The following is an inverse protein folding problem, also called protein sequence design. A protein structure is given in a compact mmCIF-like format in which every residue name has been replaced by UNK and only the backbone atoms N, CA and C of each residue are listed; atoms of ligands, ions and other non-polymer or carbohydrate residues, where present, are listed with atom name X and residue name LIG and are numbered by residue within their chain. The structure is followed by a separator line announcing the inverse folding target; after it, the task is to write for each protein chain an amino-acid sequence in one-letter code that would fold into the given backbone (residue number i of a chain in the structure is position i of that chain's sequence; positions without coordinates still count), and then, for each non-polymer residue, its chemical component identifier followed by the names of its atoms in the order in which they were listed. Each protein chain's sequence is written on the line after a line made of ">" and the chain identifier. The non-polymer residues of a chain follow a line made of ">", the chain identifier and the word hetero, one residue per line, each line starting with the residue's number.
data_IF_516062120286
#
_entry.id   IF_516062120286
#
_cell.length_a   1.000
_cell.length_b   1.000
_cell.length_c   1.000
_cell.angle_alpha   90.00
_cell.angle_beta   90.00
_cell.angle_gamma   90.00
#
_symmetry.space_group_name_H-M   'P 1'
#
loop_
_entity.id
_entity.type
_entity.pdbx_description
1 polymer ?
#
# COMPACT_ATOMS: atom_id res chain seq x y z
N UNK A 1 -33.67 12.26 -15.52
CA UNK A 1 -32.67 11.44 -14.65
C UNK A 1 -33.27 10.17 -14.35
N UNK A 2 -32.29 8.88 -14.46
CA UNK A 2 -32.60 7.68 -13.52
C UNK A 2 -32.85 7.43 -12.60
N UNK A 3 -34.10 6.93 -12.57
CA UNK A 3 -34.47 6.29 -10.49
C UNK A 3 -33.64 5.07 -10.29
N UNK A 4 -32.57 5.60 -9.28
CA UNK A 4 -31.61 4.94 -8.88
C UNK A 4 -32.45 4.00 -7.87
N UNK A 5 -33.27 4.43 -6.95
CA UNK A 5 -33.59 4.18 -6.18
C UNK A 5 -34.73 2.59 -6.42
N UNK A 6 -35.48 3.24 -7.71
CA UNK A 6 -36.40 1.66 -8.39
C UNK A 6 -35.68 1.01 -9.09
N UNK A 7 -33.99 1.06 -9.18
CA UNK A 7 -33.01 0.14 -9.81
C UNK A 7 -32.91 -0.87 -8.60
N UNK A 8 -32.31 -0.40 -7.59
CA UNK A 8 -32.12 -0.71 -6.70
C UNK A 8 -32.72 -1.86 -5.94
N UNK A 9 -33.97 -1.41 -6.03
CA UNK A 9 -35.38 -2.28 -5.68
C UNK A 9 -35.47 -3.51 -6.56
N UNK A 10 -35.69 -2.81 -8.08
CA UNK A 10 -35.54 -4.09 -8.83
C UNK A 10 -34.58 -5.17 -8.87
N UNK A 11 -33.17 -4.87 -8.79
CA UNK A 11 -32.42 -5.79 -8.42
C UNK A 11 -32.49 -6.45 -7.00
N UNK A 12 -33.00 -6.03 -6.41
CA UNK A 12 -33.23 -6.57 -3.96
C UNK A 12 -31.67 -6.64 -3.87
N UNK A 13 -30.97 -5.11 -3.59
CA UNK A 13 -29.93 -3.99 -3.58
C UNK A 13 -30.11 -3.15 -2.05
N UNK A 14 -31.67 -3.00 -2.67
CA UNK A 14 -32.08 -1.72 -1.41
C UNK A 14 -31.61 -1.91 -0.18
N UNK A 15 -32.00 -3.14 0.35
CA UNK A 15 -31.54 -3.84 1.76
C UNK A 15 -30.22 -3.51 2.15
N UNK A 16 -29.14 -3.38 1.00
CA UNK A 16 -27.73 -3.71 1.63
C UNK A 16 -27.57 -1.92 1.38
N UNK A 17 -27.73 -1.62 0.66
CA UNK A 17 -27.56 0.12 0.41
C UNK A 17 -28.08 0.74 1.38
N UNK A 18 -28.92 0.41 1.98
CA UNK A 18 -29.32 1.10 3.17
C UNK A 18 -29.18 0.58 4.78
N UNK A 19 -28.58 -0.50 4.89
CA UNK A 19 -27.96 -1.50 6.10
C UNK A 19 -26.96 -1.34 6.21
N UNK A 20 -26.21 -1.12 5.00
CA UNK A 20 -24.72 -1.29 4.83
C UNK A 20 -24.36 -0.04 4.42
N UNK A 21 -24.03 0.12 3.32
CA UNK A 21 -23.89 1.16 2.16
C UNK A 21 -23.80 2.20 2.96
N UNK A 22 -24.97 2.97 3.28
CA UNK A 22 -25.37 3.92 4.21
C UNK A 22 -24.91 3.85 5.57
N UNK A 23 -24.44 3.27 6.19
CA UNK A 23 -24.26 3.53 7.41
C UNK A 23 -22.41 3.44 7.97
N UNK A 24 -21.79 2.94 6.62
CA UNK A 24 -20.66 2.94 6.34
C UNK A 24 -20.04 4.87 6.46
N UNK A 25 -20.61 5.59 5.35
CA UNK A 25 -20.72 6.62 4.95
C UNK A 25 -19.61 7.92 6.24
N UNK A 26 -21.16 7.56 7.58
CA UNK A 26 -20.34 7.99 8.82
C UNK A 26 -19.02 7.55 9.08
N UNK A 27 -18.80 6.44 9.39
CA UNK A 27 -17.54 5.80 10.23
C UNK A 27 -16.45 6.15 9.14
N UNK A 28 -16.27 6.02 7.76
CA UNK A 28 -15.54 6.22 6.54
C UNK A 28 -15.18 7.78 7.27
N UNK A 29 -16.08 9.03 7.28
CA UNK A 29 -15.73 10.42 7.62
C UNK A 29 -15.34 10.20 8.72
N UNK A 30 -15.17 9.51 9.52
CA UNK A 30 -14.48 9.77 11.16
C UNK A 30 -12.64 8.78 10.87
N UNK A 31 -12.69 8.30 10.38
CA UNK A 31 -11.47 7.59 9.64
C UNK A 31 -10.49 8.84 8.75
N UNK A 32 -11.29 9.52 8.17
CA UNK A 32 -11.00 10.36 7.64
C UNK A 32 -10.25 11.57 8.21
N UNK A 33 -11.18 11.66 8.97
CA UNK A 33 -10.15 12.96 9.88
C UNK A 33 -9.90 12.56 10.97
N UNK A 34 -9.30 11.35 10.83
CA UNK A 34 -8.19 10.74 11.95
C UNK A 34 -7.22 10.74 11.63
N UNK A 35 -6.17 11.51 12.33
CA UNK A 35 -4.96 11.47 12.11
C UNK A 35 -3.55 10.97 12.55
N UNK A 36 -3.14 9.96 12.04
CA UNK A 36 -2.55 8.80 12.47
C UNK A 36 -0.59 9.42 12.55
N UNK A 37 -0.31 9.97 14.17
CA UNK A 37 0.59 10.56 14.30
C UNK A 37 2.23 9.69 13.70
N UNK A 38 3.20 9.75 12.82
CA UNK A 38 4.45 9.56 12.56
C UNK A 38 4.87 9.46 12.93
N UNK A 39 6.81 8.92 13.58
CA UNK A 39 7.53 9.07 13.90
C UNK A 39 8.63 9.59 12.91
N UNK A 40 8.77 10.72 12.44
CA UNK A 40 9.40 11.09 11.39
C UNK A 40 11.09 10.90 12.19
N UNK A 41 11.38 11.27 12.94
CA UNK A 41 13.15 11.03 12.72
C UNK A 41 13.28 9.49 12.90
N UNK A 42 12.38 8.50 13.39
CA UNK A 42 12.41 7.12 12.86
C UNK A 42 12.43 6.72 11.80
N UNK A 43 11.55 7.37 10.72
CA UNK A 43 11.57 7.02 9.55
C UNK A 43 12.84 7.36 8.58
N UNK A 44 12.97 9.03 9.07
CA UNK A 44 14.25 9.29 8.24
C UNK A 44 15.95 8.57 8.55
N UNK A 45 15.90 8.02 9.64
CA UNK A 45 16.90 6.62 10.32
C UNK A 45 16.82 5.82 9.80
N UNK A 46 15.80 5.17 9.74
CA UNK A 46 15.58 3.96 8.71
C UNK A 46 15.80 3.65 7.47
N UNK A 47 14.82 5.53 6.51
CA UNK A 47 15.13 5.50 5.59
C UNK A 47 16.72 5.64 4.84
N UNK A 48 18.07 6.28 5.49
CA UNK A 48 19.31 6.64 5.62
C UNK A 48 19.62 4.68 5.68
N UNK A 49 19.31 4.33 6.60
CA UNK A 49 19.72 2.67 7.21
C UNK A 49 19.40 1.93 5.27
N UNK A 50 18.86 1.59 4.79
CA UNK A 50 17.76 1.50 3.69
C UNK A 50 19.02 1.54 2.78
N UNK A 51 18.90 3.08 2.30
CA UNK A 51 19.54 3.56 0.94
C UNK A 51 21.02 3.50 1.20
N UNK A 52 21.75 2.74 2.34
CA UNK A 52 23.11 2.87 2.12
C UNK A 52 23.24 1.24 1.99
N UNK A 53 22.13 0.41 2.65
CA UNK A 53 22.01 -1.21 2.56
C UNK A 53 21.71 -1.44 0.72
N UNK A 54 21.09 -0.60 0.08
CA UNK A 54 20.84 -0.66 -0.74
C UNK A 54 21.91 -0.44 -2.31
N UNK A 55 22.67 0.54 -1.83
CA UNK A 55 23.70 0.85 -2.36
C UNK A 55 25.00 -0.43 -2.79
N UNK A 56 25.07 -0.85 -1.22
CA UNK A 56 26.11 -2.08 -1.06
C UNK A 56 25.57 -3.29 -1.63
N UNK A 57 24.35 -3.51 -1.76
CA UNK A 57 23.74 -4.51 -2.62
C UNK A 57 23.75 -4.35 -4.03
N UNK A 58 23.56 -3.07 -4.34
CA UNK A 58 23.96 -2.64 -5.78
C UNK A 58 25.24 -2.93 -6.52
N UNK A 59 26.24 -2.20 -5.73
CA UNK A 59 27.46 -2.85 -6.05
C UNK A 59 27.85 -4.42 -6.12
N UNK A 60 27.33 -4.58 -5.01
CA UNK A 60 28.01 -6.52 -4.83
C UNK A 60 26.84 -7.03 -6.06
N UNK A 61 26.03 -6.49 -6.45
CA UNK A 61 25.19 -7.38 -7.88
C UNK A 61 25.91 -6.84 -9.01
N UNK A 62 26.69 -5.83 -9.30
CA UNK A 62 27.73 -5.35 -10.30
C UNK A 62 28.80 -5.86 -10.34
N UNK A 63 29.43 -6.53 -9.03
CA UNK A 63 30.51 -6.55 -9.66
C UNK A 63 30.42 -8.21 -9.53
N UNK A 64 29.15 -9.41 -9.07
CA UNK A 64 28.96 -11.00 -9.33
C UNK A 64 28.33 -10.67 -10.85
N UNK A 65 27.44 -9.73 -11.76
CA UNK A 65 27.38 -9.49 -13.12
C UNK A 65 28.71 -9.48 -14.02
N UNK A 66 29.49 -8.97 -13.29
CA UNK A 66 30.82 -8.32 -14.21
C UNK A 66 30.18 -6.69 -15.54
N UNK A 67 29.07 -6.72 -14.82
CA UNK A 67 29.01 -5.06 -15.36
C UNK A 67 27.70 -4.54 -14.25
N UNK A 68 27.82 -3.01 -14.92
CA UNK A 68 26.82 -2.65 -14.42
C UNK A 68 25.53 -2.34 -15.31
N UNK A 69 24.03 -1.77 -14.32
CA UNK A 69 22.96 -2.68 -14.94
C UNK A 69 22.11 -1.70 -14.08
N UNK A 70 20.57 -1.38 -14.32
CA UNK A 70 19.79 -0.58 -13.18
C UNK A 70 18.77 -1.95 -12.48
N UNK A 71 18.86 -1.98 -11.11
CA UNK A 71 18.27 -3.14 -10.66
C UNK A 71 16.84 -3.35 -10.61
N UNK A 72 16.39 -1.84 -10.62
CA UNK A 72 14.97 -1.34 -11.19
C UNK A 72 14.11 -1.73 -12.58
N UNK A 73 15.24 -2.35 -12.92
CA UNK A 73 15.15 -2.71 -14.98
C UNK A 73 14.84 -3.68 -14.96
N UNK A 74 13.30 -4.59 -15.06
CA UNK A 74 13.25 -5.98 -15.15
C UNK A 74 13.59 -6.69 -16.00
N UNK A 75 14.04 -5.55 -17.31
CA UNK A 75 14.16 -6.30 -18.84
C UNK A 75 15.91 -6.26 -18.94
N UNK A 76 16.73 -5.51 -18.03
CA UNK A 76 18.07 -5.75 -17.98
C UNK A 76 18.65 -6.35 -16.71
N UNK A 77 17.51 -6.96 -16.34
CA UNK A 77 17.63 -7.72 -15.04
C UNK A 77 17.02 -9.24 -15.52
N UNK A 78 16.68 -9.36 -16.35
CA UNK A 78 16.66 -10.43 -17.70
C UNK A 78 17.48 -11.03 -18.26
N UNK A 79 18.09 -9.99 -19.04
CA UNK A 79 19.30 -10.07 -19.46
C UNK A 79 20.20 -10.48 -18.89
N UNK A 80 20.54 -10.02 -18.10
CA UNK A 80 22.09 -10.78 -17.15
C UNK A 80 21.77 -12.03 -16.68
N UNK A 81 20.86 -12.52 -16.22
CA UNK A 81 20.06 -13.62 -15.49
C UNK A 81 20.21 -14.93 -16.73
N UNK A 82 19.30 -14.21 -18.03
CA UNK A 82 19.45 -15.58 -18.26
C UNK A 82 20.20 -15.81 -19.86
N UNK A 83 20.56 -14.53 -20.30
CA UNK A 83 21.30 -14.40 -21.27
C UNK A 83 22.72 -14.12 -20.97
N UNK A 84 23.24 -13.96 -20.29
CA UNK A 84 24.95 -13.80 -19.61
C UNK A 84 25.03 -14.64 -18.64
N UNK A 85 24.43 -14.89 -17.31
CA UNK A 85 24.46 -15.87 -16.04
C UNK A 85 24.23 -17.42 -16.52
N UNK A 86 23.24 -17.19 -17.64
CA UNK A 86 22.29 -18.83 -18.52
C UNK A 86 21.54 -19.57 -16.95
N UNK A 87 21.38 -18.91 -16.26
CA UNK A 87 20.62 -19.82 -15.15
C UNK A 87 19.64 -21.17 -15.26
N UNK A 88 18.81 -19.97 -16.46
CA UNK A 88 18.24 -21.44 -17.10
C UNK A 88 18.25 -23.07 -17.42
N UNK A 89 19.71 -22.50 -17.85
CA UNK A 89 20.44 -23.81 -18.24
C UNK A 89 20.72 -24.94 -17.27
N UNK A 90 21.15 -24.40 -15.92
CA UNK A 90 21.31 -24.80 -14.91
C UNK A 90 19.70 -25.75 -13.76
N UNK A 91 19.28 -25.37 -14.19
CA UNK A 91 17.57 -25.43 -13.01
C UNK A 91 16.66 -26.38 -14.26
N UNK A 92 16.37 -27.38 -13.95
CA UNK A 92 15.77 -28.77 -14.88
C UNK A 92 14.03 -27.63 -15.02
N UNK A 93 13.62 -26.92 -14.12
CA UNK A 93 12.33 -26.11 -14.13
C UNK A 93 12.43 -24.89 -14.81
N UNK A 94 11.09 -24.60 -15.20
CA UNK A 94 11.21 -23.72 -16.22
C UNK A 94 10.87 -22.41 -14.91
N UNK A 95 11.95 -21.37 -14.83
CA UNK A 95 11.96 -20.59 -13.52
C UNK A 95 10.79 -19.15 -13.93
N UNK A 96 9.68 -19.19 -12.64
CA UNK A 96 8.77 -18.16 -12.93
C UNK A 96 9.25 -16.84 -13.52
N UNK A 97 8.54 -15.96 -14.28
CA UNK A 97 8.69 -14.66 -14.45
C UNK A 97 8.25 -13.54 -13.26
N UNK A 98 9.44 -13.04 -13.22
CA UNK A 98 9.73 -12.03 -11.79
C UNK A 98 8.84 -10.82 -12.73
N UNK A 99 7.93 -10.93 -11.76
CA UNK A 99 6.92 -9.73 -12.19
C UNK A 99 6.97 -8.27 -11.29
N UNK A 100 7.57 -7.09 -11.56
CA UNK A 100 8.10 -6.46 -10.91
C UNK A 100 7.04 -5.10 -10.54
N UNK A 101 5.91 -5.65 -9.87
CA UNK A 101 5.29 -4.78 -9.22
C UNK A 101 6.05 -3.32 -8.71
N UNK A 102 5.63 -2.27 -9.90
CA UNK A 102 6.20 -0.66 -8.94
C UNK A 102 5.28 -0.17 -8.26
N UNK A 103 5.87 -0.55 -6.85
CA UNK A 103 5.03 0.42 -5.49
C UNK A 103 5.71 1.62 -5.47
N UNK A 104 5.32 3.02 -5.69
CA UNK A 104 6.01 4.04 -5.31
C UNK A 104 6.05 3.80 -3.95
N UNK A 105 7.58 4.63 -3.15
CA UNK A 105 7.72 4.42 -2.09
C UNK A 105 7.02 5.81 -1.23
N UNK A 106 6.46 5.50 -0.55
CA UNK A 106 5.28 6.31 0.38
C UNK A 106 6.14 7.54 1.14
N UNK A 107 7.25 8.15 0.50
CA UNK A 107 8.08 9.00 1.28
C UNK A 107 7.65 10.54 0.97
N UNK A 108 6.18 10.34 1.71
CA UNK A 108 5.99 11.86 2.07
C UNK A 108 6.20 12.41 3.56
N UNK A 109 6.95 13.33 4.16
CA UNK A 109 7.95 13.53 5.22
C UNK A 109 6.12 14.16 5.92
N UNK A 110 5.11 13.76 6.71
CA UNK A 110 4.19 14.52 7.24
C UNK A 110 4.08 13.86 8.58
N UNK A 111 3.75 14.86 9.13
CA UNK A 111 3.80 14.75 10.89
C UNK A 111 2.57 13.58 11.26
N UNK A 112 1.62 13.75 10.29
CA UNK A 112 0.16 13.08 10.37
C UNK A 112 0.05 12.48 9.19
N UNK A 113 -0.68 10.85 9.08
CA UNK A 113 -1.17 10.51 8.37
C UNK A 113 -2.64 10.49 7.86
N UNK A 114 -3.18 10.83 7.14
CA UNK A 114 -4.84 10.58 6.94
C UNK A 114 -4.81 9.78 5.15
N UNK A 115 -5.88 9.02 5.77
CA UNK A 115 -5.73 8.19 4.15
C UNK A 115 -7.56 8.36 3.73
N UNK A 116 -7.55 8.93 2.49
CA UNK A 116 -9.22 8.80 1.85
C UNK A 116 -9.63 7.22 1.45
N UNK A 117 -10.61 7.27 2.09
CA UNK A 117 -11.80 5.72 1.96
C UNK A 117 -12.53 5.78 0.77
N UNK A 118 -12.49 4.72 0.16
CA UNK A 118 -13.32 4.65 -1.28
C UNK A 118 -13.87 3.33 -1.44
N UNK A 119 -15.28 3.36 -0.91
CA UNK A 119 -16.31 2.30 -1.23
C UNK A 119 -16.59 2.01 -2.23
N UNK A 120 -16.93 2.89 -3.57
CA UNK A 120 -17.15 1.99 -4.78
C UNK A 120 -15.71 1.77 -5.71
N UNK A 121 -14.25 2.05 -4.82
CA UNK A 121 -13.31 1.28 -5.83
C UNK A 121 -13.23 0.23 -5.93
N UNK A 122 -13.77 -0.80 -5.65
CA UNK A 122 -13.69 -1.91 -6.03
C UNK A 122 -14.76 -3.35 -6.01
N UNK A 123 -15.38 -4.18 -7.56
CA UNK A 123 -16.10 -4.60 -7.41
C UNK A 123 -16.25 -5.53 -6.66
N UNK A 124 -15.85 -5.81 -6.09
CA UNK A 124 -15.69 -7.10 -4.61
C UNK A 124 -16.56 -6.59 -3.66
N UNK A 125 -16.61 -5.28 -3.75
CA UNK A 125 -17.39 -4.34 -2.26
C UNK A 125 -16.01 -4.35 -1.16
N UNK A 126 -15.33 -4.64 -1.49
CA UNK A 126 -13.58 -4.26 -0.23
C UNK A 126 -13.81 -2.64 -0.33
N UNK A 127 -13.80 -1.81 0.45
CA UNK A 127 -12.91 -0.59 0.98
C UNK A 127 -11.50 -0.59 -0.09
N UNK A 128 -11.54 0.44 -0.36
CA UNK A 128 -9.37 0.88 -0.93
C UNK A 128 -9.38 2.46 0.24
N UNK A 129 -8.29 2.52 0.28
CA UNK A 129 -7.77 3.47 0.72
C UNK A 129 -6.36 4.46 -0.38
N UNK A 130 -6.55 5.45 -0.10
CA UNK A 130 -5.59 6.33 -1.10
C UNK A 130 -4.86 7.39 -0.35
N UNK A 131 -3.58 7.45 -0.46
CA UNK A 131 -2.78 8.99 0.17
C UNK A 131 -2.85 8.65 1.62
N UNK A 132 -1.82 7.91 2.13
CA UNK A 132 -1.38 6.68 1.61
C UNK A 132 -2.71 5.42 2.01
N UNK A 133 -1.96 4.18 0.91
CA UNK A 133 -2.60 3.14 0.66
C UNK A 133 -2.22 2.60 2.37
N UNK A 134 -3.47 2.79 3.30
CA UNK A 134 -3.40 2.08 4.60
C UNK A 134 -4.72 0.96 4.92
N UNK A 135 -4.16 -0.18 5.39
CA UNK A 135 -5.12 -1.03 6.08
C UNK A 135 -6.41 -0.67 6.91
N UNK A 136 -7.41 -1.01 6.98
CA UNK A 136 -8.24 -0.66 8.16
C UNK A 136 -8.12 -1.20 9.12
N UNK A 137 -7.27 -2.16 9.53
CA UNK A 137 -6.63 -2.30 10.69
C UNK A 137 -5.73 -1.63 11.62
N UNK A 138 -5.00 -0.94 10.49
CA UNK A 138 -4.00 -0.07 11.49
C UNK A 138 -4.74 1.25 11.50
N UNK A 139 -5.87 1.85 10.70
CA UNK A 139 -6.49 3.12 11.18
C UNK A 139 -7.49 2.44 12.22
N UNK A 140 -8.10 1.29 12.53
CA UNK A 140 -9.00 1.15 13.39
C UNK A 140 -7.74 0.84 14.67
N UNK A 141 -6.58 0.24 14.75
CA UNK A 141 -5.93 -0.09 15.90
C UNK A 141 -5.34 1.77 16.09
N UNK A 142 -5.21 2.41 15.53
CA UNK A 142 -4.56 3.82 15.80
C UNK A 142 -5.95 4.61 16.49
N UNK A 143 -7.27 4.33 16.10
CA UNK A 143 -8.85 4.83 16.16
C UNK A 143 -9.02 4.19 18.04
N UNK A 144 -8.40 3.27 18.18
CA UNK A 144 -8.74 2.34 19.52
C UNK A 144 -7.55 2.99 20.75
N UNK A 145 -6.37 3.10 20.44
CA UNK A 145 -5.54 3.61 20.83
C UNK A 145 -5.70 5.05 20.62
N UNK A 146 -6.03 5.56 20.59
CA UNK A 146 -6.27 7.28 20.40
C UNK A 146 -7.96 7.39 21.27
N UNK A 147 -8.70 6.34 20.87
CA UNK A 147 -9.98 6.69 22.33
C UNK A 147 -9.64 6.12 23.11
N UNK A 148 -8.63 5.22 23.23
CA UNK A 148 -9.17 4.53 25.15
C UNK A 148 -7.20 4.81 25.65
N UNK A 149 -6.65 5.57 25.21
CA UNK A 149 -5.23 6.72 25.73
C UNK A 149 -5.57 7.95 25.55
N UNK A 150 -6.58 8.76 25.51
CA UNK A 150 -7.40 9.94 26.05
C UNK A 150 -6.47 10.40 27.57
N UNK A 151 -5.53 11.07 27.74
CA UNK A 151 -5.81 11.43 29.44
C UNK A 151 -7.12 12.37 29.06
N UNK A 152 -7.33 12.49 30.43
CA UNK A 152 -8.60 12.64 31.14
C UNK A 152 -8.20 14.24 31.33
N UNK A 153 -9.17 15.46 30.78
CA UNK A 153 -8.40 16.81 30.75
C UNK A 153 -8.17 17.09 32.81
N UNK A 154 -6.91 17.42 32.90
CA UNK A 154 -6.70 17.99 34.31
C UNK A 154 -7.91 19.36 35.21
N UNK A 155 -8.67 18.75 35.90
CA UNK A 155 -9.04 19.80 36.61
C UNK A 155 -8.25 20.78 37.11
#
# INVERSE_FOLDING_TARGET
>A
MMNLRARLQSQSLWKLFCTMELRLIPVLAVMENCRIHVNKDGLKRTSKLLEVRQKQLEQEAHRVAGEQFCLASSNQLRQILFDKLRLHLLCEKNLPKTDLRQHQSTSEVVNFVSSTWNQTGTVSGRLSAKHPVSDIHTVAFSLWVTVRYQPLPSK
#
